data_IF_066094644999
#
_entry.id   IF_066094644999
#
_cell.length_a   1.000
_cell.length_b   1.000
_cell.length_c   1.000
_cell.angle_alpha   90.00
_cell.angle_beta   90.00
_cell.angle_gamma   90.00
#
_symmetry.space_group_name_H-M   'P 1'
#
loop_
_entity.id
_entity.type
_entity.pdbx_description
1 polymer ?
#
# COMPACT_ATOMS: atom_id res chain seq x y z
N UNK A 1 -2.08 -5.64 5.19
CA UNK A 1 -0.85 -5.99 3.52
C UNK A 1 -1.53 -4.89 3.04
N UNK A 2 -0.85 -3.69 2.51
CA UNK A 2 -1.77 -2.81 1.48
C UNK A 2 -1.69 -2.93 0.10
N UNK A 3 -0.36 -3.16 0.15
CA UNK A 3 0.04 -3.54 -1.82
C UNK A 3 -0.81 -4.64 -2.21
N UNK A 4 -0.56 -5.89 -1.05
CA UNK A 4 -1.11 -7.36 -2.30
C UNK A 4 -2.79 -7.20 -2.03
N UNK A 5 -3.29 -6.54 -0.97
CA UNK A 5 -4.68 -6.11 -0.97
C UNK A 5 -5.28 -5.69 -2.24
N UNK A 6 -4.73 -4.78 -2.88
CA UNK A 6 -5.07 -4.23 -4.17
C UNK A 6 -4.56 -5.21 -5.44
N UNK A 7 -4.20 -6.28 -5.53
CA UNK A 7 -3.99 -7.12 -6.11
C UNK A 7 -4.89 -7.60 -7.14
N UNK A 8 -4.71 -7.62 -8.66
CA UNK A 8 -5.71 -8.36 -9.28
C UNK A 8 -5.17 -9.73 -10.03
N UNK A 9 -5.59 -10.75 -9.14
CA UNK A 9 -4.92 -12.00 -9.52
C UNK A 9 -5.24 -12.69 -11.31
N UNK A 10 -4.33 -12.92 -12.23
CA UNK A 10 -4.81 -12.70 -13.79
C UNK A 10 -4.84 -12.00 -14.83
N UNK A 11 -5.25 -10.58 -13.94
CA UNK A 11 -5.69 -9.35 -14.38
C UNK A 11 -4.76 -8.32 -15.74
N UNK A 12 -3.40 -9.11 -15.51
CA UNK A 12 -2.72 -8.52 -16.42
C UNK A 12 -2.24 -10.13 -17.89
N UNK A 13 -3.02 -10.98 -17.61
CA UNK A 13 -2.71 -11.79 -18.32
C UNK A 13 -1.90 -12.83 -18.53
N UNK A 14 -1.21 -12.68 -18.33
CA UNK A 14 0.59 -13.57 -18.08
C UNK A 14 1.00 -12.96 -16.52
N UNK A 15 0.69 -11.98 -16.07
CA UNK A 15 0.86 -11.48 -14.64
C UNK A 15 -0.20 -10.80 -13.87
N UNK A 16 -0.06 -11.39 -12.48
CA UNK A 16 -0.96 -10.15 -11.74
C UNK A 16 -0.77 -8.76 -11.53
N UNK A 17 -1.34 -7.61 -11.89
CA UNK A 17 -2.37 -7.13 -12.30
C UNK A 17 -2.37 -6.19 -10.58
N UNK A 18 -2.79 -4.99 -11.10
CA UNK A 18 -3.24 -4.46 -9.16
C UNK A 18 -3.57 -2.71 -9.56
N UNK A 19 -4.47 -2.26 -8.78
CA UNK A 19 -4.93 -1.07 -8.26
C UNK A 19 -4.01 -0.22 -7.03
N UNK A 20 -2.89 0.06 -7.61
CA UNK A 20 -1.78 0.40 -6.25
C UNK A 20 -2.43 1.41 -5.75
N UNK A 21 -3.22 2.20 -6.63
CA UNK A 21 -3.68 3.70 -6.28
C UNK A 21 -4.37 3.96 -4.89
N UNK A 22 -4.56 2.68 -4.57
CA UNK A 22 -6.29 2.26 -3.36
C UNK A 22 -5.24 1.71 -2.58
N UNK A 23 -4.12 1.89 -2.75
CA UNK A 23 -3.19 0.73 -1.75
C UNK A 23 -3.07 2.11 -0.44
N UNK A 24 -2.94 3.35 -0.51
CA UNK A 24 -2.63 4.10 0.85
C UNK A 24 -3.93 4.71 1.24
N UNK A 25 -5.02 4.58 1.03
CA UNK A 25 -6.42 4.26 1.06
C UNK A 25 -6.38 3.33 2.13
N UNK A 26 -6.76 2.05 1.85
CA UNK A 26 -6.88 0.98 2.29
C UNK A 26 -5.87 1.07 3.78
N UNK A 27 -4.35 1.05 3.34
CA UNK A 27 -3.71 1.33 4.53
C UNK A 27 -4.07 2.37 5.72
N UNK A 28 -4.85 3.54 5.41
CA UNK A 28 -5.34 4.01 6.34
C UNK A 28 -6.70 3.92 7.25
N UNK A 29 -7.43 2.70 6.20
CA UNK A 29 -8.75 2.33 6.86
C UNK A 29 -8.76 0.69 7.66
N UNK A 30 -6.84 0.16 7.21
CA UNK A 30 -6.63 -0.63 8.26
C UNK A 30 -6.14 -0.05 9.07
N UNK A 31 -5.49 0.69 9.64
CA UNK A 31 -5.07 1.74 10.56
C UNK A 31 -6.21 1.88 11.57
N UNK A 32 -7.35 2.84 11.01
CA UNK A 32 -7.96 3.10 11.68
C UNK A 32 -9.46 2.36 12.35
N UNK A 33 -9.41 0.74 11.73
CA UNK A 33 -10.19 -0.15 11.95
C UNK A 33 -8.88 -0.45 13.45
N UNK A 34 -8.09 -0.43 14.03
CA UNK A 34 -7.20 -0.49 14.58
C UNK A 34 -6.11 -2.00 14.78
N UNK A 35 -5.88 -1.90 13.49
CA UNK A 35 -4.87 -3.02 13.02
C UNK A 35 -3.32 -2.82 14.14
N UNK A 36 -2.77 -3.51 14.46
CA UNK A 36 -1.75 -3.69 14.85
C UNK A 36 -0.17 -3.50 14.39
N UNK A 37 -0.29 -2.94 13.05
CA UNK A 37 0.98 -3.79 12.08
C UNK A 37 0.37 -3.36 10.33
N UNK A 38 1.15 -2.07 9.67
CA UNK A 38 0.87 -2.25 8.46
C UNK A 38 1.79 -2.78 7.12
N UNK A 39 1.84 -3.99 6.56
CA UNK A 39 2.66 -4.19 5.37
C UNK A 39 2.57 -3.17 4.20
N UNK A 40 4.02 -2.70 3.15
CA UNK A 40 3.55 -1.83 2.34
C UNK A 40 4.95 -2.71 1.27
N UNK A 41 4.63 -2.37 -0.33
CA UNK A 41 5.92 -2.88 -0.41
C UNK A 41 6.40 -1.30 -1.52
N UNK A 42 7.41 -1.17 -1.65
CA UNK A 42 7.63 0.25 -2.72
C UNK A 42 8.78 -0.19 -3.43
N UNK A 43 9.04 1.05 -4.33
CA UNK A 43 10.23 1.15 -5.49
C UNK A 43 9.98 2.40 -5.52
N UNK A 44 11.59 2.65 -6.04
CA UNK A 44 12.19 3.68 -6.15
C UNK A 44 11.34 4.50 -7.80
N UNK A 45 11.32 3.41 -8.73
CA UNK A 45 10.57 3.67 -9.59
C UNK A 45 9.45 2.45 -9.93
N UNK A 46 8.35 2.29 -9.65
CA UNK A 46 7.25 0.98 -9.44
C UNK A 46 7.14 0.47 -11.03
N UNK A 47 7.18 1.68 -12.18
CA UNK A 47 6.93 0.87 -13.48
C UNK A 47 8.24 -0.01 -13.78
N UNK A 48 9.65 0.19 -13.52
CA UNK A 48 10.14 -0.85 -13.49
C UNK A 48 10.78 -2.13 -12.57
N UNK A 49 9.81 -1.95 -11.29
CA UNK A 49 9.87 -3.02 -10.85
C UNK A 49 9.86 -4.85 -11.06
N UNK A 50 10.64 -5.70 -10.81
CA UNK A 50 10.63 -7.26 -11.75
C UNK A 50 9.45 -8.05 -10.87
N UNK A 51 8.59 -7.98 -10.02
CA UNK A 51 7.11 -7.83 -9.39
C UNK A 51 6.70 -6.71 -9.29
N UNK A 52 5.23 -6.83 -9.11
CA UNK A 52 4.55 -6.05 -7.78
C UNK A 52 4.39 -4.84 -8.49
N UNK A 53 5.04 -4.41 -9.70
CA UNK A 53 5.22 -2.79 -10.13
C UNK A 53 3.94 -2.16 -10.31
N UNK A 54 2.71 -3.07 -10.38
CA UNK A 54 1.37 -1.89 -10.40
C UNK A 54 1.11 -1.84 -8.97
N UNK A 55 1.33 -2.35 -7.45
CA UNK A 55 0.85 -2.78 -6.70
C UNK A 55 1.68 -1.74 -5.79
N UNK A 56 2.74 -1.96 -6.07
CA UNK A 56 3.93 -0.85 -5.36
C UNK A 56 3.92 0.27 -5.19
N UNK A 57 4.11 0.81 -3.83
CA UNK A 57 3.70 2.56 -3.61
C UNK A 57 5.21 3.14 -4.17
N UNK A 58 4.95 4.07 -4.47
CA UNK A 58 6.44 5.19 -4.99
C UNK A 58 7.19 5.41 -3.67
N UNK A 59 8.36 5.31 -3.63
CA UNK A 59 8.85 5.50 -2.10
C UNK A 59 8.92 6.95 -1.94
N UNK A 60 9.11 7.66 -2.76
CA UNK A 60 8.87 9.22 -2.65
C UNK A 60 7.18 9.70 -1.86
N UNK A 61 6.17 8.97 -2.01
CA UNK A 61 5.07 9.06 -0.93
C UNK A 61 5.35 8.23 0.23
N UNK A 62 6.40 7.47 0.73
CA UNK A 62 6.21 6.44 1.65
C UNK A 62 6.37 7.79 3.02
N UNK A 63 6.90 8.59 3.25
CA UNK A 63 7.41 9.73 3.72
C UNK A 63 5.34 10.30 4.45
N UNK A 64 4.89 10.69 3.67
CA UNK A 64 3.79 11.53 3.75
C UNK A 64 2.57 10.19 4.16
N UNK A 65 2.36 8.95 3.68
CA UNK A 65 1.66 7.93 4.08
C UNK A 65 2.14 7.25 5.42
N UNK A 66 3.62 7.46 5.83
CA UNK A 66 3.54 7.40 7.37
C UNK A 66 3.00 7.84 8.57
N UNK A 67 3.49 9.36 7.94
CA UNK A 67 2.84 10.27 8.97
C UNK A 67 1.20 9.93 8.82
N UNK A 68 0.49 9.97 8.23
CA UNK A 68 -1.16 10.20 7.96
C UNK A 68 -1.13 8.46 9.21
N UNK A 69 -0.52 7.52 8.81
CA UNK A 69 -0.76 6.18 9.49
C UNK A 69 -0.38 6.24 10.61
N UNK A 70 0.38 6.86 11.22
CA UNK A 70 1.01 7.22 12.56
C UNK A 70 -0.10 7.79 13.23
N UNK A 71 -0.33 9.14 12.38
CA UNK A 71 -1.59 10.14 13.07
C UNK A 71 -2.85 9.20 13.75
N UNK A 72 -3.15 8.64 12.53
CA UNK A 72 -4.24 7.55 12.57
C UNK A 72 -4.34 6.85 14.06
N UNK A 73 -3.12 5.81 14.05
CA UNK A 73 -3.49 5.02 14.61
C UNK A 73 -3.09 5.36 16.08
N UNK A 74 -2.46 6.83 16.63
CA UNK A 74 -2.62 7.67 17.45
C UNK A 74 -4.10 8.39 18.33
N UNK A 75 -4.77 8.36 17.31
CA UNK A 75 -6.14 9.18 17.39
C UNK A 75 -7.02 7.99 17.81
N UNK A 76 -6.96 6.48 17.52
CA UNK A 76 -7.43 5.77 17.36
C UNK A 76 -7.01 4.70 18.79
N UNK A 77 -5.89 4.89 19.01
CA UNK A 77 -5.61 4.10 20.23
C UNK A 77 -5.21 5.18 21.57
N UNK A 78 -5.62 6.53 21.88
CA UNK A 78 -5.28 7.16 22.54
C UNK A 78 -6.89 7.10 23.32
#
# INVERSE_FOLDING_TARGET
DATHSVQKPGGGGDYTAGDGHLAPALARAAVAMGCNGVFIETHLNPAKALSDKENAIPFRAMRNLWRQLKGIHELVTA
#
